data_IF_630747416530
#
_entry.id   IF_630747416530
#
_cell.length_a   1.000
_cell.length_b   1.000
_cell.length_c   1.000
_cell.angle_alpha   90.00
_cell.angle_beta   90.00
_cell.angle_gamma   90.00
#
_symmetry.space_group_name_H-M   'P 1'
#
loop_
_entity.id
_entity.type
_entity.pdbx_description
1 polymer ?
#
# COMPACT_ATOMS: atom_id res chain seq x y z
N UNK A 1 5.93 18.86 -6.31
CA UNK A 1 5.75 17.75 -6.23
C UNK A 1 4.21 16.81 -7.26
N UNK A 2 4.92 16.09 -7.71
CA UNK A 2 3.56 15.90 -8.44
C UNK A 2 3.28 14.49 -8.49
N UNK A 3 3.91 13.75 -7.57
CA UNK A 3 3.85 12.43 -7.05
C UNK A 3 4.80 11.97 -6.11
N UNK A 4 4.22 11.11 -4.98
CA UNK A 4 5.28 10.30 -4.02
C UNK A 4 5.44 8.83 -4.21
N UNK A 5 6.39 8.35 -4.14
CA UNK A 5 6.78 6.61 -3.94
C UNK A 5 7.33 6.62 -2.41
N UNK A 6 6.81 5.76 -1.22
CA UNK A 6 7.33 5.54 -0.38
C UNK A 6 7.42 3.53 -0.96
N UNK A 7 9.07 3.22 -1.18
CA UNK A 7 9.41 2.03 -1.27
C UNK A 7 9.12 0.75 0.25
N UNK A 8 9.35 -0.24 0.01
CA UNK A 8 9.53 -1.26 0.62
C UNK A 8 10.81 -0.60 2.02
N UNK A 9 10.99 -1.07 2.99
CA UNK A 9 11.48 -0.98 4.22
C UNK A 9 11.19 -1.92 5.53
N UNK A 10 12.18 -1.91 6.74
CA UNK A 10 12.25 -2.75 7.89
C UNK A 10 12.09 -1.59 9.27
N UNK A 11 11.93 -1.71 10.00
CA UNK A 11 12.36 -1.10 11.50
C UNK A 11 11.66 0.23 11.13
N UNK A 12 12.04 0.99 12.63
CA UNK A 12 11.24 2.32 13.12
C UNK A 12 11.52 3.14 12.44
N UNK A 13 13.09 3.94 11.85
CA UNK A 13 13.55 4.75 11.04
C UNK A 13 13.05 5.34 10.33
N UNK A 14 12.51 6.92 10.59
CA UNK A 14 11.86 7.98 9.14
C UNK A 14 10.31 7.40 9.44
N UNK A 15 9.36 6.20 9.95
CA UNK A 15 8.18 6.14 10.07
C UNK A 15 7.45 7.46 9.91
N UNK A 16 7.41 8.36 10.89
CA UNK A 16 6.77 9.32 11.17
C UNK A 16 7.09 10.65 10.03
N UNK A 17 8.06 10.37 9.54
CA UNK A 17 7.98 11.25 7.83
C UNK A 17 7.15 10.96 6.91
N UNK A 18 7.44 8.93 6.78
CA UNK A 18 6.50 8.60 5.79
C UNK A 18 5.26 8.60 5.82
N UNK A 19 4.58 8.61 6.98
CA UNK A 19 3.28 9.06 7.31
C UNK A 19 2.66 10.56 6.81
N UNK A 20 3.51 11.45 7.79
CA UNK A 20 3.32 12.99 7.16
C UNK A 20 3.35 12.95 5.42
N UNK A 21 4.50 12.22 4.70
CA UNK A 21 4.36 12.21 3.47
C UNK A 21 2.70 11.54 2.99
N UNK A 22 2.75 10.86 3.15
CA UNK A 22 0.96 9.98 2.95
C UNK A 22 0.20 10.97 3.50
N UNK A 23 -0.38 11.50 4.23
CA UNK A 23 -0.88 12.35 4.59
C UNK A 23 -1.05 13.46 3.83
N UNK A 24 0.25 14.20 3.93
CA UNK A 24 0.31 14.89 2.67
C UNK A 24 -0.54 14.82 0.92
N UNK A 25 0.20 13.59 0.52
CA UNK A 25 -0.17 13.01 -0.91
C UNK A 25 -1.42 12.65 -0.45
N UNK A 26 -2.48 12.18 0.12
CA UNK A 26 -3.69 11.93 0.29
C UNK A 26 -4.43 13.46 0.50
N UNK A 27 -4.24 14.78 1.07
CA UNK A 27 -5.03 15.35 1.40
C UNK A 27 -5.11 16.84 0.40
N UNK A 28 -3.67 16.46 -0.63
CA UNK A 28 -3.69 17.41 -1.79
C UNK A 28 -3.81 16.43 -3.25
N UNK A 29 -4.53 15.08 -3.03
CA UNK A 29 -4.29 15.08 -4.62
C UNK A 29 -3.60 14.40 -5.19
N UNK A 30 -1.92 14.05 -4.73
CA UNK A 30 -0.95 13.70 -5.32
C UNK A 30 -0.88 12.81 -5.09
N UNK A 31 -0.54 11.91 -6.36
CA UNK A 31 -0.51 10.39 -6.50
C UNK A 31 0.60 10.39 -5.84
N UNK A 32 -0.04 8.76 -4.81
CA UNK A 32 1.07 7.91 -3.90
C UNK A 32 1.23 6.50 -4.72
N UNK A 33 2.03 5.93 -4.89
CA UNK A 33 2.39 4.73 -4.59
C UNK A 33 3.15 3.87 -3.32
N UNK A 34 2.61 3.32 -2.82
CA UNK A 34 3.22 2.54 -1.47
C UNK A 34 3.89 1.13 -1.86
N UNK A 35 4.68 0.76 -1.45
CA UNK A 35 5.61 -0.74 -1.73
C UNK A 35 5.94 -1.38 -0.54
N UNK A 36 5.06 -2.27 -0.25
CA UNK A 36 5.61 -3.39 1.02
C UNK A 36 4.88 -2.39 2.22
N UNK A 37 5.77 -1.83 2.71
CA UNK A 37 6.31 -0.65 3.74
C UNK A 37 5.50 0.25 3.43
N UNK A 38 5.62 1.05 2.34
CA UNK A 38 4.69 1.88 1.75
C UNK A 38 3.33 1.50 1.99
N UNK A 39 2.59 0.78 1.40
CA UNK A 39 1.40 0.09 1.71
C UNK A 39 0.74 0.59 3.14
N UNK A 40 1.84 -0.27 4.40
CA UNK A 40 1.43 -0.10 5.64
C UNK A 40 1.76 1.29 6.01
N UNK A 41 2.41 2.04 5.52
CA UNK A 41 2.58 3.27 6.02
C UNK A 41 1.15 4.41 5.32
N UNK A 42 0.76 3.94 4.71
CA UNK A 42 -0.83 4.44 3.55
C UNK A 42 -1.97 4.11 5.13
N UNK A 43 -1.74 2.65 5.34
CA UNK A 43 -2.71 2.30 5.97
C UNK A 43 -2.90 2.65 7.41
N UNK A 44 -1.57 2.99 7.94
CA UNK A 44 -1.23 3.34 9.70
C UNK A 44 -1.24 4.95 9.23
N UNK A 45 -1.69 5.69 7.83
CA UNK A 45 -1.70 7.06 7.74
C UNK A 45 -3.25 7.26 8.13
N UNK A 46 -4.05 6.24 7.09
CA UNK A 46 -5.67 6.78 6.91
C UNK A 46 -5.85 6.59 8.29
N UNK A 47 -5.36 4.94 9.47
CA UNK A 47 -6.19 5.31 10.65
C UNK A 47 -5.93 6.24 11.67
N UNK A 48 -4.69 6.48 11.49
CA UNK A 48 -4.81 7.93 12.18
C UNK A 48 -5.89 9.09 11.70
N UNK A 49 -6.19 9.50 10.71
CA UNK A 49 -6.20 10.64 10.47
C UNK A 49 -7.79 10.72 9.88
N UNK A 50 -8.45 9.16 9.34
CA UNK A 50 -9.54 9.06 8.64
C UNK A 50 -10.60 8.35 9.88
N UNK A 51 -9.98 6.94 10.26
CA UNK A 51 -10.44 6.34 11.32
C UNK A 51 -10.63 6.93 12.89
N UNK A 52 -9.62 8.32 13.63
CA UNK A 52 -9.20 8.81 14.27
C UNK A 52 -8.57 7.93 15.25
N UNK A 53 -7.91 7.11 14.88
CA UNK A 53 -7.15 5.65 15.92
C UNK A 53 -5.57 6.90 16.36
N UNK A 54 -5.17 7.71 16.80
CA UNK A 54 -4.16 8.57 16.99
C UNK A 54 -3.29 7.48 17.31
N UNK A 55 -3.62 6.14 17.89
CA UNK A 55 -1.91 5.84 18.06
C UNK A 55 -2.35 4.23 17.29
N UNK A 56 -2.79 3.97 16.34
CA UNK A 56 -2.82 3.28 15.09
C UNK A 56 -1.25 3.22 14.69
N UNK A 57 -0.60 1.64 14.29
CA UNK A 57 0.46 1.62 14.36
C UNK A 57 0.73 -0.04 13.74
N UNK A 58 2.04 -0.15 13.32
CA UNK A 58 2.32 -1.48 13.31
C UNK A 58 3.36 -2.28 14.58
N UNK A 59 2.57 -3.40 14.81
CA UNK A 59 3.46 -4.04 15.66
C UNK A 59 4.97 -4.57 15.88
N UNK A 60 5.86 -3.86 14.36
CA UNK A 60 6.97 -4.30 14.02
C UNK A 60 7.49 -2.75 14.67
N UNK A 61 7.05 -1.58 15.10
CA UNK A 61 7.07 -0.30 15.63
C UNK A 61 7.24 0.11 16.75
N UNK A 62 5.86 -0.33 17.65
CA UNK A 62 5.19 -0.31 18.22
C UNK A 62 4.23 -1.00 18.96
N UNK A 63 4.83 -2.64 19.64
CA UNK A 63 3.93 -3.32 19.84
C UNK A 63 2.92 -2.72 21.42
N UNK A 64 2.82 -1.50 21.96
CA UNK A 64 2.19 -1.33 22.89
C UNK A 64 1.11 -0.48 22.49
N UNK A 65 0.79 -0.40 20.80
CA UNK A 65 -0.16 0.30 20.41
C UNK A 65 -1.33 -0.53 20.57
N UNK A 66 -2.97 0.34 20.44
CA UNK A 66 -4.03 -0.01 20.58
C UNK A 66 -4.65 -0.81 19.91
N UNK A 67 -3.84 0.09 18.84
CA UNK A 67 -4.56 0.16 17.41
C UNK A 67 -3.77 -0.78 16.77
N UNK A 68 -3.69 -1.93 17.03
CA UNK A 68 -2.32 -2.76 15.82
C UNK A 68 -2.82 -2.73 14.24
N UNK A 69 -2.94 -2.13 13.42
CA UNK A 69 -3.74 -1.98 12.32
C UNK A 69 -2.86 -2.65 11.26
N UNK A 70 -1.64 -3.16 11.30
CA UNK A 70 -0.36 -3.51 11.08
C UNK A 70 0.27 -4.81 12.14
N UNK A 71 0.18 -6.03 11.58
CA UNK A 71 0.41 -6.79 12.86
C UNK A 71 0.62 -8.80 12.12
N UNK A 72 1.66 -9.18 12.87
CA UNK A 72 1.67 -10.42 12.20
C UNK A 72 0.33 -11.09 11.82
N UNK A 73 0.63 -12.08 11.13
CA UNK A 73 -0.82 -13.19 10.44
C UNK A 73 -1.27 -13.88 12.23
N UNK A 74 -2.23 -14.42 12.23
CA UNK A 74 -2.84 -14.91 13.22
C UNK A 74 -2.39 -16.22 13.17
N UNK A 75 -1.63 -17.38 13.71
CA UNK A 75 -0.83 -18.38 13.78
C UNK A 75 0.84 -18.25 13.92
N UNK A 76 1.34 -16.90 13.48
CA UNK A 76 2.65 -16.45 13.23
C UNK A 76 3.57 -16.33 14.27
N UNK A 77 2.51 -15.83 15.81
CA UNK A 77 3.16 -15.48 16.79
C UNK A 77 3.65 -16.80 17.37
N UNK A 78 3.34 -18.17 17.35
CA UNK A 78 4.28 -19.05 18.04
C UNK A 78 5.29 -19.48 17.15
N UNK A 79 5.51 -18.78 15.99
CA UNK A 79 6.69 -19.16 15.02
C UNK A 79 7.78 -17.95 15.34
N UNK A 80 7.44 -17.30 16.33
CA UNK A 80 8.56 -16.31 16.41
C UNK A 80 9.82 -16.60 16.79
N UNK A 81 10.11 -17.77 17.77
CA UNK A 81 11.13 -18.66 18.03
C UNK A 81 12.33 -19.20 16.91
N UNK A 82 11.49 -19.30 15.87
CA UNK A 82 12.27 -20.13 15.09
C UNK A 82 12.24 -19.58 12.93
N UNK A 83 12.12 -17.79 13.23
CA UNK A 83 13.12 -17.17 12.32
C UNK A 83 12.12 -17.35 10.94
N UNK A 84 10.84 -18.47 11.07
CA UNK A 84 10.63 -18.93 9.73
C UNK A 84 9.02 -18.08 9.35
N UNK A 85 8.71 -16.77 9.60
CA UNK A 85 7.24 -16.41 8.91
C UNK A 85 7.42 -15.28 8.37
N UNK A 86 8.49 -15.00 7.39
CA UNK A 86 8.51 -14.16 6.17
C UNK A 86 7.53 -14.94 5.07
N UNK A 87 6.88 -14.26 4.71
CA UNK A 87 5.98 -14.11 2.86
C UNK A 87 7.37 -13.98 2.13
N UNK A 88 7.80 -15.16 1.66
CA UNK A 88 8.48 -15.11 0.64
C UNK A 88 8.47 -15.54 -1.06
N UNK A 89 8.86 -15.10 -1.92
CA UNK A 89 8.46 -15.83 -3.03
C UNK A 89 7.13 -14.96 -3.49
N UNK A 90 7.02 -15.97 -4.86
CA UNK A 90 5.54 -15.52 -5.66
C UNK A 90 4.32 -16.48 -4.79
N UNK A 91 3.31 -15.40 -4.88
CA UNK A 91 1.86 -15.37 -4.40
C UNK A 91 0.82 -15.07 -5.34
N UNK A 92 -0.14 -15.75 -5.55
CA UNK A 92 -1.84 -15.40 -5.96
C UNK A 92 -2.00 -14.28 -5.36
N UNK A 93 -2.58 -13.12 -6.05
CA UNK A 93 -3.41 -11.93 -5.92
C UNK A 93 -4.91 -12.45 -6.53
N UNK A 94 -5.67 -11.75 -5.93
CA UNK A 94 -7.58 -11.93 -6.61
C UNK A 94 -7.47 -10.22 -6.44
N UNK A 95 -7.56 -9.88 -7.81
CA UNK A 95 -7.69 -8.01 -8.00
C UNK A 95 -9.44 -7.76 -8.19
N UNK A 96 -10.08 -6.84 -7.07
CA UNK A 96 -11.37 -6.50 -7.32
C UNK A 96 -11.91 -6.17 -8.66
N UNK A 97 -12.62 -6.43 -9.36
CA UNK A 97 -13.24 -6.15 -10.86
C UNK A 97 -13.84 -4.72 -10.28
N UNK A 98 -13.67 -3.54 -11.67
CA UNK A 98 -14.43 -2.28 -11.00
C UNK A 98 -12.90 -1.30 -10.40
N UNK A 99 -11.99 -2.10 -9.89
CA UNK A 99 -11.24 -1.01 -9.34
C UNK A 99 -10.34 -0.65 -10.31
N UNK A 100 -9.62 0.88 -9.28
CA UNK A 100 -8.66 1.34 -10.52
C UNK A 100 -7.60 0.71 -10.51
N UNK A 101 -6.86 -0.05 -9.73
CA UNK A 101 -5.84 -1.46 -9.88
C UNK A 101 -6.49 -2.44 -11.11
N UNK A 102 -7.40 -2.77 -11.00
CA UNK A 102 -8.06 -3.81 -12.23
C UNK A 102 -7.52 -2.89 -13.46
N UNK A 103 -7.58 -1.32 -13.94
CA UNK A 103 -7.53 -1.18 -15.06
C UNK A 103 -6.81 -0.93 -15.40
N UNK A 104 -5.17 -1.12 -14.82
CA UNK A 104 -3.59 -1.49 -15.34
C UNK A 104 -3.68 -2.62 -15.38
N UNK A 105 -3.73 -3.73 -14.52
CA UNK A 105 -2.99 -5.11 -14.78
C UNK A 105 -4.48 -5.67 -15.78
N UNK A 106 -5.79 -5.26 -15.98
CA UNK A 106 -6.68 -5.92 -17.02
C UNK A 106 -6.85 -7.66 -16.55
N UNK A 107 -6.14 -8.47 -15.59
CA UNK A 107 -6.49 -9.33 -14.86
C UNK A 107 -7.43 -9.28 -13.71
N UNK A 108 -8.01 -10.62 -13.35
CA UNK A 108 -8.37 -10.83 -12.33
C UNK A 108 -7.66 -11.33 -11.59
N UNK A 109 -6.94 -12.63 -11.67
CA UNK A 109 -5.67 -13.33 -10.93
C UNK A 109 -4.36 -12.97 -11.56
N UNK A 110 -3.71 -12.39 -10.57
CA UNK A 110 -2.10 -11.89 -10.67
C UNK A 110 -1.35 -13.29 -9.98
N UNK A 111 -0.22 -12.97 -10.57
CA UNK A 111 1.07 -13.46 -9.26
C UNK A 111 2.04 -12.65 -8.83
N UNK A 112 2.51 -12.01 -8.15
CA UNK A 112 3.54 -11.22 -7.33
C UNK A 112 4.78 -11.79 -6.42
N UNK A 113 5.53 -11.09 -6.16
CA UNK A 113 6.88 -11.34 -5.34
C UNK A 113 6.24 -10.53 -4.13
N UNK A 114 6.93 -11.90 -3.01
CA UNK A 114 6.31 -11.18 -1.73
C UNK A 114 7.99 -11.16 -0.56
N UNK A 115 8.29 -9.92 0.02
CA UNK A 115 9.23 -10.48 1.14
C UNK A 115 8.54 -9.56 2.43
N UNK A 116 8.06 -9.99 2.93
CA UNK A 116 7.34 -9.65 4.52
C UNK A 116 6.68 -10.34 5.16
N UNK A 117 6.99 -9.70 6.36
CA UNK A 117 6.48 -10.38 7.66
C UNK A 117 4.88 -9.71 8.07
N UNK A 118 4.43 -8.63 8.23
CA UNK A 118 3.73 -7.87 9.02
C UNK A 118 2.33 -7.94 7.63
N UNK A 119 1.44 -7.37 8.07
CA UNK A 119 0.24 -7.87 7.06
C UNK A 119 -0.97 -6.73 7.54
N UNK A 120 -1.74 -6.34 6.47
CA UNK A 120 -2.81 -5.22 7.54
C UNK A 120 -3.43 -6.10 8.32
N UNK A 121 -4.05 -5.92 9.44
CA UNK A 121 -4.72 -6.50 10.54
C UNK A 121 -6.26 -6.89 9.56
N UNK A 122 -7.15 -7.88 9.43
CA UNK A 122 -8.08 -8.16 9.60
C UNK A 122 -9.37 -7.37 10.13
N UNK A 123 -9.17 -6.99 11.89
CA UNK A 123 -10.04 -6.50 12.76
C UNK A 123 -10.13 -5.01 12.06
N UNK A 124 -9.25 -4.71 11.32
CA UNK A 124 -9.72 -2.62 11.28
C UNK A 124 -9.89 -3.29 9.57
N UNK A 125 -9.96 -4.19 8.73
CA UNK A 125 -10.24 -4.18 7.06
C UNK A 125 -11.72 -3.51 7.04
N UNK A 126 -12.86 -3.84 7.60
CA UNK A 126 -14.03 -3.29 7.39
C UNK A 126 -14.47 -1.80 7.66
N UNK A 127 -13.51 -1.49 8.75
CA UNK A 127 -13.10 -0.13 8.88
C UNK A 127 -13.08 0.78 8.23
N UNK A 128 -11.82 0.23 7.73
CA UNK A 128 -11.05 1.13 6.51
C UNK A 128 -12.03 1.29 5.09
N UNK A 129 -12.04 0.12 4.67
CA UNK A 129 -12.98 -0.27 3.86
C UNK A 129 -14.42 1.12 3.57
N UNK A 130 -15.53 1.01 4.89
CA UNK A 130 -16.26 1.93 4.96
C UNK A 130 -16.17 3.34 4.81
N UNK A 131 -14.79 3.97 4.86
CA UNK A 131 -14.37 5.24 5.41
C UNK A 131 -13.64 5.47 3.73
N UNK A 132 -13.65 4.37 2.88
CA UNK A 132 -12.58 4.63 1.50
C UNK A 132 -11.25 4.46 1.03
N UNK A 133 -11.12 3.46 1.91
CA UNK A 133 -9.69 2.81 1.78
C UNK A 133 -9.84 1.30 1.37
N UNK A 134 -9.79 0.62 0.49
CA UNK A 134 -10.47 -0.37 -0.18
C UNK A 134 -9.59 -1.37 -0.57
N UNK A 135 -10.04 -2.38 -0.17
CA UNK A 135 -8.93 -3.86 -0.38
C UNK A 135 -9.35 -4.21 -1.58
N UNK A 136 -8.25 -3.97 -2.55
CA UNK A 136 -9.34 -4.11 -4.02
C UNK A 136 -8.23 -5.67 -4.77
N UNK A 137 -7.08 -6.03 -3.94
CA UNK A 137 -6.43 -7.03 -4.45
C UNK A 137 -6.69 -7.98 -3.47
N UNK A 138 -6.45 -9.04 -2.80
CA UNK A 138 -6.30 -9.98 -1.74
C UNK A 138 -6.17 -11.24 -2.29
N UNK A 139 -5.31 -12.41 -1.09
CA UNK A 139 -4.52 -13.90 -1.19
C UNK A 139 -6.52 -14.31 -1.91
N UNK A 140 -6.24 -15.78 -2.67
CA UNK A 140 -7.47 -16.15 -2.84
C UNK A 140 -8.31 -16.55 -1.91
N UNK A 141 -8.13 -17.28 -0.70
CA UNK A 141 -9.06 -16.78 0.49
C UNK A 141 -9.45 -15.91 0.87
N UNK A 142 -9.20 -14.85 0.69
CA UNK A 142 -9.81 -13.42 0.67
C UNK A 142 -9.10 -12.60 2.52
N UNK A 143 -8.00 -13.83 3.12
CA UNK A 143 -7.78 -13.80 4.08
C UNK A 143 -6.81 -12.33 4.36
N UNK A 144 -5.56 -12.10 3.07
CA UNK A 144 -4.63 -11.13 3.04
C UNK A 144 -4.93 -10.52 2.19
N UNK A 145 -4.55 -8.81 2.46
CA UNK A 145 -4.94 -7.89 1.80
C UNK A 145 -3.23 -7.78 0.98
N UNK A 146 -3.18 -7.77 -0.03
CA UNK A 146 -2.21 -7.56 -1.14
C UNK A 146 -2.18 -6.49 -1.90
N UNK A 147 -3.34 -5.73 -1.86
CA UNK A 147 -3.62 -3.86 -2.54
C UNK A 147 -4.67 -3.47 -2.23
N UNK A 148 -4.32 -2.33 -1.49
CA UNK A 148 -5.28 -1.45 -0.48
C UNK A 148 -5.29 -0.16 -2.26
N UNK A 149 -6.41 0.70 -2.24
CA UNK A 149 -6.52 2.07 -3.02
C UNK A 149 -7.70 3.03 -1.86
N UNK A 150 -7.40 4.26 -1.92
CA UNK A 150 -8.22 5.11 -1.70
C UNK A 150 -9.30 5.40 -3.39
N UNK A 151 -10.88 5.06 -2.66
CA UNK A 151 -11.44 5.12 -3.80
C UNK A 151 -11.87 6.49 -4.24
N UNK A 152 -11.90 7.51 -3.26
CA UNK A 152 -11.84 8.83 -3.83
C UNK A 152 -10.85 9.56 -3.99
N UNK A 153 -9.30 8.96 -4.41
CA UNK A 153 -8.23 9.87 -5.00
C UNK A 153 -7.79 9.39 -6.14
N UNK A 154 -7.38 10.68 -6.75
CA UNK A 154 -6.65 10.12 -7.77
C UNK A 154 -5.78 9.09 -8.51
N UNK A 155 -4.86 8.73 -7.71
CA UNK A 155 -4.05 7.72 -7.39
C UNK A 155 -3.42 7.53 -5.85
N UNK A 156 -3.92 6.76 -5.28
CA UNK A 156 -3.92 6.48 -3.81
C UNK A 156 -3.88 5.25 -3.71
N UNK A 157 -2.24 4.34 -4.38
CA UNK A 157 -2.24 2.91 -3.60
C UNK A 157 -1.24 2.37 -3.56
N UNK A 158 -1.59 1.30 -2.98
CA UNK A 158 -0.28 0.52 -2.17
C UNK A 158 -0.59 -1.11 -2.36
N UNK A 159 0.87 -1.94 -2.60
CA UNK A 159 0.70 -3.23 -2.71
C UNK A 159 1.80 -3.72 -1.16
N UNK A 160 1.53 -4.98 -0.96
CA UNK A 160 2.09 -5.27 0.17
C UNK A 160 3.35 -6.68 -0.74
N UNK A 161 3.24 -6.57 -1.86
CA UNK A 161 4.24 -7.25 -2.36
C UNK A 161 5.16 -5.87 -3.69
N UNK A 162 6.40 -6.74 -3.84
CA UNK A 162 7.36 -5.69 -4.60
C UNK A 162 7.24 -5.97 -6.11
N UNK A 163 6.57 -4.60 -6.75
CA UNK A 163 6.13 -4.40 -8.03
C UNK A 163 7.60 -4.60 -8.71
N UNK A 164 9.06 -3.78 -8.54
CA UNK A 164 10.16 -3.92 -8.50
C UNK A 164 10.64 -5.12 -8.89
N UNK A 165 10.53 -6.23 -8.35
CA UNK A 165 11.08 -7.74 -8.76
C UNK A 165 10.89 -8.03 -10.26
N UNK A 166 9.44 -7.45 -10.87
CA UNK A 166 8.73 -8.07 -11.98
C UNK A 166 9.12 -7.02 -12.92
N UNK A 167 8.84 -5.57 -12.59
CA UNK A 167 9.15 -4.82 -13.51
C UNK A 167 10.45 -5.12 -14.60
N UNK A 168 10.55 -4.39 -15.47
CA UNK A 168 11.46 -4.02 -16.64
C UNK A 168 11.38 -2.93 -17.47
N UNK A 169 12.54 -2.50 -17.95
CA UNK A 169 12.17 -0.81 -18.87
C UNK A 169 11.86 -1.45 -19.83
N UNK A 170 11.53 -2.08 -21.01
CA UNK A 170 10.77 -2.57 -21.81
C UNK A 170 9.48 -2.41 -21.87
N UNK A 171 8.89 -3.47 -20.26
CA UNK A 171 8.32 -4.03 -19.96
C UNK A 171 8.11 -3.32 -18.48
N UNK A 172 7.89 -2.07 -18.06
CA UNK A 172 7.33 -1.58 -16.98
C UNK A 172 5.77 -2.56 -15.77
N UNK A 173 6.22 -2.54 -14.69
CA UNK A 173 5.18 -3.25 -14.03
C UNK A 173 3.32 -2.28 -13.95
N UNK A 174 2.49 -3.15 -13.90
CA UNK A 174 1.11 -2.05 -14.15
C UNK A 174 1.13 -1.29 -13.25
N UNK A 175 1.30 -0.95 -11.70
CA UNK A 175 1.19 -0.27 -10.74
C UNK A 175 2.21 1.12 -11.39
N UNK A 176 3.26 0.59 -11.62
CA UNK A 176 4.51 1.94 -12.28
C UNK A 176 3.95 2.66 -13.37
N UNK A 177 3.20 1.84 -14.38
CA UNK A 177 2.56 2.78 -15.38
C UNK A 177 1.74 3.35 -14.85
N UNK A 178 0.63 2.89 -14.47
CA UNK A 178 -0.50 3.26 -13.29
C UNK A 178 -0.13 4.62 -12.59
N UNK A 179 0.79 4.63 -11.67
CA UNK A 179 1.54 6.22 -11.14
C UNK A 179 1.99 7.07 -12.08
N UNK A 180 2.64 6.77 -12.94
CA UNK A 180 3.57 7.76 -13.87
C UNK A 180 2.32 8.64 -14.73
N UNK A 181 1.53 7.37 -15.27
CA UNK A 181 0.42 8.47 -16.02
C UNK A 181 -0.62 9.43 -15.33
N UNK A 182 -0.60 8.86 -13.46
CA UNK A 182 -1.38 9.60 -13.08
C UNK A 182 -0.71 10.80 -12.41
N UNK A 183 0.46 11.02 -12.51
CA UNK A 183 1.70 11.85 -12.09
C UNK A 183 1.41 12.75 -13.43
N UNK A 184 1.47 12.39 -15.01
CA UNK A 184 1.48 13.11 -16.28
C UNK A 184 -0.14 13.83 -16.10
N UNK A 185 -1.13 12.93 -15.75
CA UNK A 185 -2.04 13.62 -15.91
C UNK A 185 -2.01 15.37 -14.81
N UNK A 186 -1.68 14.85 -13.69
CA UNK A 186 -1.35 15.61 -12.50
C UNK A 186 -1.10 16.97 -12.96
N UNK A 187 0.23 17.27 -13.62
CA UNK A 187 1.22 17.71 -14.50
C UNK A 187 0.28 18.77 -15.49
N UNK A 188 -0.22 18.16 -16.34
CA UNK A 188 -0.91 19.03 -17.57
C UNK A 188 -1.92 19.49 -16.78
N UNK A 189 -2.64 19.02 -15.79
CA UNK A 189 -3.29 20.18 -15.17
C UNK A 189 -3.14 21.54 -14.16
N UNK A 190 -1.79 21.37 -13.97
CA UNK A 190 -1.37 22.34 -12.80
C UNK A 190 -0.30 23.26 -13.82
N UNK A 191 0.17 24.57 -13.16
CA UNK A 191 1.24 25.72 -13.50
C UNK A 191 2.65 25.21 -13.64
N UNK A 192 2.90 23.82 -13.77
CA UNK A 192 4.49 23.37 -13.83
C UNK A 192 4.98 23.52 -15.22
N UNK A 193 4.03 23.16 -15.90
CA UNK A 193 4.17 23.50 -17.70
C UNK A 193 5.26 24.45 -17.92
N UNK A 194 5.80 25.82 -17.15
CA UNK A 194 6.93 26.41 -17.31
C UNK A 194 8.26 25.96 -16.58
N UNK A 195 8.66 24.88 -16.43
CA UNK A 195 10.22 24.75 -16.09
C UNK A 195 11.09 23.67 -16.53
N UNK A 196 10.03 23.06 -18.25
CA UNK A 196 10.49 22.19 -19.28
C UNK A 196 10.83 22.90 -20.71
N UNK A 197 10.93 24.30 -20.66
CA UNK A 197 11.21 25.03 -21.51
C UNK A 197 13.00 26.01 -21.17
#
# INVERSE_FOLDING_TARGET
>A
LSGVVIPGGFGPRGIDGMVKCANYARTKSIPYLGLCLGMQIMVIEYARNVLNLKDANSSEFDQKSKNLVIDFLPGQMKLKETGASMRLGNYPCIIRKKSKVFNYYKKEEITERHRHRYEVNNLFKEKLEKEGLVPVGTSPDGNLVEIMEVANHPFMMGSQFHPEFLSRPDRPHPLFYGFVSAVNETVVEGDQIRLIQ
#
